data_IF_908990703094
#
_entry.id   IF_908990703094
#
_cell.length_a   1.000
_cell.length_b   1.000
_cell.length_c   1.000
_cell.angle_alpha   90.00
_cell.angle_beta   90.00
_cell.angle_gamma   90.00
#
_symmetry.space_group_name_H-M   'P 1'
#
loop_
_entity.id
_entity.type
_entity.pdbx_description
1 polymer ?
#
# COMPACT_ATOMS: atom_id res chain seq x y z
N UNK A 1 -0.70 19.50 2.37
CA UNK A 1 -1.05 18.76 1.34
C UNK A 1 -0.42 17.03 0.72
N UNK A 2 0.74 17.10 1.31
CA UNK A 2 1.97 16.29 1.10
C UNK A 2 2.18 14.47 1.69
N UNK A 3 1.20 14.55 3.32
CA UNK A 3 1.01 13.57 3.96
C UNK A 3 0.58 12.57 3.35
N UNK A 4 -1.10 12.66 3.09
CA UNK A 4 -1.55 12.36 2.49
C UNK A 4 -1.70 11.25 0.98
N UNK A 5 -0.74 12.31 0.27
CA UNK A 5 0.10 11.97 -0.89
C UNK A 5 1.22 10.69 -0.78
N UNK A 6 1.75 11.09 0.23
CA UNK A 6 3.12 10.12 0.44
C UNK A 6 2.14 8.88 1.12
N UNK A 7 1.01 9.11 1.58
CA UNK A 7 0.51 7.48 2.48
C UNK A 7 0.30 6.84 1.21
N UNK A 8 -0.70 7.11 0.06
CA UNK A 8 -0.99 7.28 -0.94
C UNK A 8 0.64 6.49 -2.24
N UNK A 9 1.18 6.99 -2.68
CA UNK A 9 2.65 6.41 -3.04
C UNK A 9 3.36 4.98 -2.38
N UNK A 10 3.37 5.29 -1.28
CA UNK A 10 3.63 4.08 0.29
C UNK A 10 2.71 2.73 -0.23
N UNK A 11 1.29 3.29 -0.42
CA UNK A 11 0.96 1.97 -0.33
C UNK A 11 0.66 1.29 -1.92
N UNK A 12 0.92 2.27 -2.42
CA UNK A 12 1.09 1.65 -4.03
C UNK A 12 2.43 0.79 -4.45
N UNK A 13 3.38 1.60 -3.33
CA UNK A 13 4.87 0.77 -3.54
C UNK A 13 4.67 -0.96 -2.94
N UNK A 14 4.11 -0.44 -1.74
CA UNK A 14 4.21 -2.02 -0.90
C UNK A 14 3.19 -3.55 -2.01
N UNK A 15 2.02 -2.80 -2.47
CA UNK A 15 1.46 -3.35 -3.59
C UNK A 15 2.45 -3.97 -4.59
N UNK A 16 3.15 -3.29 -5.30
CA UNK A 16 4.18 -3.70 -6.16
C UNK A 16 5.17 -4.58 -5.60
N UNK A 17 5.87 -4.35 -4.42
CA UNK A 17 6.31 -4.92 -3.74
C UNK A 17 5.57 -6.34 -3.45
N UNK A 18 4.11 -6.95 -3.01
CA UNK A 18 3.93 -8.09 -2.70
C UNK A 18 3.60 -8.85 -4.10
N UNK A 19 3.63 -8.41 -4.85
CA UNK A 19 3.21 -8.28 -6.09
C UNK A 19 4.49 -9.38 -6.55
N UNK A 20 5.37 -8.93 -6.83
CA UNK A 20 6.72 -9.36 -7.00
C UNK A 20 7.25 -10.63 -5.52
N UNK A 21 7.16 -10.53 -4.40
CA UNK A 21 7.03 -11.84 -3.72
C UNK A 21 6.39 -12.32 -3.93
N UNK A 22 5.11 -12.71 -4.44
CA UNK A 22 4.07 -13.48 -4.74
C UNK A 22 4.57 -14.33 -5.91
N UNK A 23 5.03 -13.42 -7.14
CA UNK A 23 5.61 -14.21 -8.59
C UNK A 23 7.18 -14.49 -8.72
N UNK A 24 7.95 -13.74 -8.16
CA UNK A 24 9.89 -13.50 -7.89
C UNK A 24 9.83 -15.04 -6.45
N UNK A 25 8.91 -14.82 -5.73
CA UNK A 25 9.77 -15.38 -4.39
C UNK A 25 8.81 -16.41 -4.28
N UNK A 26 7.61 -16.56 -5.13
CA UNK A 26 6.50 -17.52 -4.51
C UNK A 26 5.63 -17.98 -3.19
N UNK A 27 5.94 -16.44 -2.52
CA UNK A 27 5.56 -16.80 -1.22
C UNK A 27 4.29 -15.86 -1.09
N UNK A 28 3.37 -16.69 -1.04
CA UNK A 28 1.88 -16.13 -1.28
C UNK A 28 1.61 -15.38 0.07
N UNK A 29 2.01 -15.99 1.20
CA UNK A 29 1.97 -15.38 2.56
C UNK A 29 2.73 -14.05 2.66
N UNK A 30 3.90 -13.88 2.19
CA UNK A 30 4.38 -12.47 2.44
C UNK A 30 3.63 -11.35 1.08
N UNK A 31 2.99 -12.02 -0.02
CA UNK A 31 2.18 -11.28 -0.99
C UNK A 31 1.15 -10.68 -0.51
N UNK A 32 0.35 -11.76 0.27
CA UNK A 32 -1.03 -11.40 1.07
C UNK A 32 -0.84 -9.95 2.25
N UNK A 33 0.24 -10.30 3.07
CA UNK A 33 0.55 -9.25 4.14
C UNK A 33 1.10 -8.07 3.34
N UNK A 34 2.17 -8.03 1.91
CA UNK A 34 2.21 -7.21 1.47
C UNK A 34 1.01 -5.84 1.01
N UNK A 35 0.29 -6.67 0.15
CA UNK A 35 -1.27 -6.34 -0.54
C UNK A 35 -2.10 -6.08 0.64
N UNK A 36 -2.29 -5.98 1.50
CA UNK A 36 -3.04 -6.01 3.19
C UNK A 36 -2.50 -4.95 3.73
N UNK A 37 -1.14 -4.44 3.72
CA UNK A 37 -0.40 -3.51 4.21
C UNK A 37 -0.71 -2.62 3.55
N UNK A 38 -0.55 -2.54 1.70
CA UNK A 38 -0.60 -1.97 0.97
C UNK A 38 -1.85 -0.79 0.55
N UNK A 39 -3.02 -1.64 0.35
CA UNK A 39 -4.44 -1.05 0.40
C UNK A 39 -4.68 -0.17 1.79
N UNK A 40 -4.23 -1.13 3.19
CA UNK A 40 -4.58 -0.57 4.74
C UNK A 40 -3.98 1.11 4.26
N UNK A 41 -2.78 1.25 3.82
CA UNK A 41 -2.02 2.38 4.48
C UNK A 41 -2.43 3.84 2.98
N UNK A 42 -2.68 2.78 1.76
CA UNK A 42 -3.15 3.74 0.61
C UNK A 42 -4.75 4.33 0.91
N UNK A 43 -5.52 3.44 2.00
CA UNK A 43 -7.07 3.68 1.97
C UNK A 43 -7.08 4.58 2.79
N UNK A 44 -5.82 4.90 4.21
CA UNK A 44 -5.53 5.43 5.43
C UNK A 44 -5.00 7.03 4.48
N UNK A 45 -4.31 6.93 3.39
CA UNK A 45 -3.92 8.43 2.87
C UNK A 45 -4.55 9.02 2.37
N UNK A 46 -6.00 8.83 1.83
CA UNK A 46 -7.28 8.72 1.37
C UNK A 46 -7.86 9.71 2.39
N UNK A 47 -8.12 8.40 3.31
CA UNK A 47 -8.73 9.13 4.64
C UNK A 47 -8.52 10.19 5.07
N UNK A 48 -6.89 10.67 5.59
CA UNK A 48 -6.81 12.09 5.77
C UNK A 48 -6.50 12.98 4.85
N UNK A 49 -6.90 12.60 3.12
CA UNK A 49 -7.11 13.58 2.42
C UNK A 49 -8.63 14.25 2.62
N UNK A 50 -9.41 13.39 2.59
CA UNK A 50 -10.77 13.64 3.15
C UNK A 50 -11.65 14.17 4.11
N UNK A 51 -10.08 13.96 5.17
CA UNK A 51 -10.53 14.52 6.59
C UNK A 51 -9.84 16.26 6.58
N UNK A 52 -8.92 16.89 6.10
CA UNK A 52 -8.55 18.01 5.59
C UNK A 52 -8.89 19.24 3.88
N UNK A 53 -10.03 18.67 3.35
CA UNK A 53 -10.93 19.39 2.55
C UNK A 53 -12.36 19.52 3.60
#
# INVERSE_FOLDING_TARGET
>A
MIIPKFFQLLGMLLLLEGLYLGIVKHSMNLEIMCVCLGIAIFYAGRWLERRKG
#
